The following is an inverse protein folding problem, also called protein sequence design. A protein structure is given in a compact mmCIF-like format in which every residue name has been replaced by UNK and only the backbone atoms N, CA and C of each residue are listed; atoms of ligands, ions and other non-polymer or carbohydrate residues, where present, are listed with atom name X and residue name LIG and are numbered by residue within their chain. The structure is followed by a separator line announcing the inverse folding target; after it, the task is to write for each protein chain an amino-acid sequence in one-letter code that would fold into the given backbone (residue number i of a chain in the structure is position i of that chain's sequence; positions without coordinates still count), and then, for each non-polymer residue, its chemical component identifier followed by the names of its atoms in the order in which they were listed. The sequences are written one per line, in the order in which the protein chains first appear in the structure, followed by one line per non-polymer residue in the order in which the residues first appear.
data_IF_940521014847
#
_entry.id   IF_940521014847
#
_cell.length_a   1.000
_cell.length_b   1.000
_cell.length_c   1.000
_cell.angle_alpha   90.00
_cell.angle_beta   90.00
_cell.angle_gamma   90.00
#
_symmetry.space_group_name_H-M   'P 1'
#
loop_
_entity.id
_entity.type
_entity.pdbx_description
1 polymer ?
#
# COMPACT_ATOMS: atom_id res chain seq x y z
N UNK A 1 -4.14 -14.53 12.76
CA UNK A 1 -4.80 -14.45 13.96
C UNK A 1 -5.73 -13.00 14.00
N UNK A 2 -6.44 -13.03 14.24
CA UNK A 2 -6.93 -12.05 14.63
C UNK A 2 -6.90 -11.39 16.29
N UNK A 3 -6.50 -9.96 16.25
CA UNK A 3 -6.70 -9.63 17.74
C UNK A 3 -8.17 -8.66 17.50
N UNK A 4 -8.43 -8.27 18.72
CA UNK A 4 -9.64 -7.74 19.34
C UNK A 4 -9.53 -7.11 20.04
N UNK A 5 -9.46 -5.68 19.90
CA UNK A 5 -9.26 -4.68 21.20
C UNK A 5 -10.61 -3.23 21.00
N UNK A 6 -10.73 -3.32 22.49
CA UNK A 6 -11.86 -2.40 22.59
C UNK A 6 -11.13 -0.93 22.65
N UNK A 7 -12.08 0.07 22.45
CA UNK A 7 -11.67 1.32 21.43
C UNK A 7 -12.41 2.67 21.96
N UNK A 8 -11.58 2.88 22.88
CA UNK A 8 -12.62 4.29 23.63
C UNK A 8 -13.21 5.53 22.23
N UNK A 9 -13.79 5.94 21.95
CA UNK A 9 -14.62 6.83 21.47
C UNK A 9 -14.77 8.14 22.50
N UNK A 10 -13.86 9.32 21.95
CA UNK A 10 -14.16 10.25 23.16
C UNK A 10 -15.30 11.43 22.86
N UNK A 11 -15.43 12.18 23.34
CA UNK A 11 -17.05 13.38 23.48
C UNK A 11 -17.36 13.55 22.21
N UNK A 12 -16.00 13.85 21.47
CA UNK A 12 -16.17 14.31 20.09
C UNK A 12 -16.33 13.52 18.51
N UNK A 13 -16.40 11.88 18.87
CA UNK A 13 -16.72 10.87 18.19
C UNK A 13 -15.35 10.90 17.92
N UNK A 14 -14.55 10.93 18.16
CA UNK A 14 -13.18 10.27 17.55
C UNK A 14 -12.13 8.96 18.26
N UNK A 15 -11.60 8.36 17.56
CA UNK A 15 -10.74 7.59 17.99
C UNK A 15 -9.33 7.45 17.60
N UNK A 16 -8.34 6.97 18.62
CA UNK A 16 -7.00 6.94 18.54
C UNK A 16 -6.37 5.76 17.96
N UNK A 17 -5.81 5.75 16.57
CA UNK A 17 -5.34 4.26 16.11
C UNK A 17 -4.33 4.78 16.43
N UNK A 18 -3.16 5.62 16.96
CA UNK A 18 -1.74 5.38 17.12
C UNK A 18 -1.14 4.10 17.95
N UNK A 19 -2.11 3.62 18.42
CA UNK A 19 -1.28 2.36 19.27
C UNK A 19 -1.69 0.84 18.59
N UNK A 20 -2.33 1.04 17.18
CA UNK A 20 -1.56 0.47 15.68
C UNK A 20 -0.80 0.76 14.93
N UNK A 21 -0.37 1.79 15.11
CA UNK A 21 1.01 2.23 14.19
C UNK A 21 0.61 3.39 13.41
N UNK A 22 -0.98 3.80 13.06
CA UNK A 22 -1.62 4.80 11.98
C UNK A 22 -1.23 5.79 12.87
N UNK A 23 -0.73 6.97 12.21
CA UNK A 23 0.17 7.87 12.29
C UNK A 23 0.55 9.32 11.66
N UNK A 24 -0.58 10.54 11.35
CA UNK A 24 -0.70 11.16 9.99
C UNK A 24 -0.73 10.34 8.64
N UNK A 25 -1.84 9.52 8.78
CA UNK A 25 -2.29 8.50 7.69
C UNK A 25 -3.91 8.61 7.34
N UNK A 26 -4.08 8.43 6.06
CA UNK A 26 -5.95 8.65 5.65
C UNK A 26 -5.97 7.51 5.64
N UNK A 27 -6.80 6.69 6.28
CA UNK A 27 -7.90 5.76 5.90
C UNK A 27 -8.92 5.66 5.06
N UNK A 28 -9.65 4.85 4.85
CA UNK A 28 -10.82 4.38 3.79
C UNK A 28 -11.80 3.65 5.19
N UNK A 29 -12.56 4.70 5.57
CA UNK A 29 -14.17 4.24 6.22
C UNK A 29 -14.71 3.72 5.58
N UNK A 30 -15.09 2.48 5.92
CA UNK A 30 -16.66 1.56 5.09
C UNK A 30 -17.30 1.15 6.40
N UNK A 31 -18.67 1.96 6.16
CA UNK A 31 -19.58 1.30 7.21
C UNK A 31 -20.52 0.29 6.27
N UNK A 32 -20.62 -0.85 6.89
CA UNK A 32 -21.51 -1.90 6.50
C UNK A 32 -23.05 -1.79 6.97
N UNK A 33 -23.60 -2.73 6.76
CA UNK A 33 -25.07 -2.18 7.05
C UNK A 33 -25.59 -2.90 8.60
N UNK A 34 -24.95 -3.45 9.10
CA UNK A 34 -24.85 -4.12 10.54
C UNK A 34 -24.28 -3.20 11.64
N UNK A 35 -23.82 -2.14 10.90
CA UNK A 35 -22.90 -0.79 11.82
C UNK A 35 -21.65 -1.25 11.98
N UNK A 36 -20.67 -2.40 11.75
CA UNK A 36 -19.64 -2.57 11.00
C UNK A 36 -19.04 -1.77 10.71
N UNK A 37 -17.90 -1.20 10.96
CA UNK A 37 -16.51 0.11 10.26
C UNK A 37 -15.46 -0.78 10.33
N UNK A 38 -15.15 -1.10 8.91
CA UNK A 38 -13.59 -1.37 8.57
C UNK A 38 -12.40 -0.20 8.00
N UNK A 39 -11.49 0.24 8.63
CA UNK A 39 -10.58 0.92 8.39
C UNK A 39 -9.31 0.55 7.17
N UNK A 40 -9.18 0.72 6.33
CA UNK A 40 -7.90 0.40 5.52
C UNK A 40 -7.29 1.28 5.14
N UNK A 41 -5.74 1.00 5.01
CA UNK A 41 -4.81 1.86 4.39
C UNK A 41 -5.39 2.45 2.71
N UNK A 42 -5.06 3.20 2.39
CA UNK A 42 -5.39 3.35 1.19
C UNK A 42 -3.86 4.06 1.02
N UNK A 43 -4.10 3.36 -0.48
CA UNK A 43 -2.34 4.58 -1.40
C UNK A 43 -3.16 4.97 -2.36
N UNK A 44 -3.84 7.02 -2.21
CA UNK A 44 -4.16 7.68 -3.27
C UNK A 44 -3.52 7.72 -4.91
N UNK A 45 -4.12 7.20 -5.65
CA UNK A 45 -3.22 6.95 -6.92
C UNK A 45 -3.84 7.99 -7.87
N UNK A 46 -2.94 8.82 -8.68
CA UNK A 46 -3.05 9.72 -9.51
C UNK A 46 -3.50 8.49 -10.87
N UNK A 47 -4.70 8.95 -11.91
CA UNK A 47 -5.29 8.17 -12.95
C UNK A 47 -3.80 7.47 -13.97
N UNK A 48 -2.90 8.73 -13.51
CA UNK A 48 -1.99 8.24 -14.61
C UNK A 48 -1.34 7.03 -14.07
N UNK A 49 -0.74 7.31 -12.29
CA UNK A 49 -0.45 6.37 -11.78
C UNK A 49 -0.95 5.26 -11.71
N UNK A 50 -2.25 5.04 -12.07
CA UNK A 50 -3.16 3.86 -12.22
C UNK A 50 -2.89 3.51 -13.26
N UNK A 51 -3.11 3.92 -14.23
CA UNK A 51 -2.61 3.26 -15.55
C UNK A 51 -1.57 2.97 -15.65
N UNK A 52 -0.56 3.26 -15.53
CA UNK A 52 0.78 3.04 -14.77
C UNK A 52 1.18 1.49 -14.34
N UNK A 53 0.26 1.62 -13.19
CA UNK A 53 0.06 0.09 -12.36
C UNK A 53 -0.59 -1.07 -12.95
N UNK A 54 -1.64 -0.29 -13.85
CA UNK A 54 -2.52 -1.43 -14.23
C UNK A 54 -1.87 -1.94 -15.83
N UNK A 55 -0.66 -1.27 -16.68
CA UNK A 55 -0.33 -1.76 -17.67
C UNK A 55 -0.11 -2.85 -17.29
N UNK A 56 -0.47 -4.44 -18.57
CA UNK A 56 -0.17 -5.38 -18.93
C UNK A 56 1.49 -5.69 -19.17
N UNK A 57 1.75 -4.57 -19.61
CA UNK A 57 3.31 -4.85 -20.58
C UNK A 57 4.30 -4.57 -18.89
N UNK A 58 3.98 -3.54 -18.07
CA UNK A 58 4.75 -3.50 -16.99
C UNK A 58 4.82 -4.73 -15.55
N UNK A 59 3.30 -5.04 -15.75
CA UNK A 59 3.11 -6.18 -14.49
C UNK A 59 3.55 -7.15 -15.39
N UNK A 60 3.74 -7.81 -16.41
CA UNK A 60 4.57 -9.18 -17.01
C UNK A 60 5.98 -8.67 -17.10
N UNK A 61 6.28 -7.85 -17.32
CA UNK A 61 7.91 -7.17 -17.01
C UNK A 61 8.57 -7.43 -15.37
N UNK A 62 7.32 -6.99 -14.66
CA UNK A 62 7.87 -7.21 -13.12
C UNK A 62 8.17 -8.77 -12.91
N UNK A 63 6.64 -9.33 -13.65
CA UNK A 63 6.85 -10.95 -13.01
C UNK A 63 8.07 -11.68 -12.96
N UNK A 64 8.51 -11.52 -14.57
CA UNK A 64 10.06 -12.21 -15.44
C UNK A 64 10.61 -11.81 -14.57
N UNK A 65 10.83 -10.58 -13.82
CA UNK A 65 12.53 -10.06 -13.76
C UNK A 65 12.18 -10.38 -12.34
N UNK A 66 11.31 -11.16 -11.53
CA UNK A 66 11.07 -11.55 -10.31
C UNK A 66 11.51 -13.29 -10.47
N UNK A 67 10.78 -13.47 -11.21
CA UNK A 67 10.85 -15.06 -11.85
C UNK A 67 13.06 -15.49 -11.82
N UNK A 68 13.33 -14.63 -12.64
CA UNK A 68 14.60 -14.27 -13.01
C UNK A 68 15.68 -14.19 -12.29
N UNK A 69 15.15 -13.21 -10.57
CA UNK A 69 15.72 -13.00 -9.44
C UNK A 69 15.53 -14.32 -8.57
N UNK A 70 14.98 -14.89 -8.81
CA UNK A 70 14.25 -16.14 -7.91
C UNK A 70 15.01 -17.35 -8.25
N UNK A 71 15.62 -17.40 -9.29
CA UNK A 71 16.28 -18.40 -10.32
C UNK A 71 17.58 -17.81 -10.52
N UNK A 72 17.91 -17.39 -10.27
CA UNK A 72 19.29 -16.86 -9.99
C UNK A 72 20.13 -16.15 -11.22
N UNK A 73 18.90 -16.17 -12.60
CA UNK A 73 19.16 -15.52 -13.96
C UNK A 73 19.05 -13.96 -13.88
N UNK A 74 18.83 -13.24 -12.95
CA UNK A 74 18.56 -11.33 -12.46
C UNK A 74 20.47 -11.20 -13.09
N UNK A 75 20.66 -10.06 -14.08
CA UNK A 75 21.88 -9.45 -14.20
C UNK A 75 22.06 -8.40 -13.05
N UNK A 76 22.92 -8.15 -13.02
CA UNK A 76 23.48 -6.96 -11.62
C UNK A 76 23.37 -5.98 -12.71
N UNK A 77 22.49 -4.59 -11.94
CA UNK A 77 21.95 -3.55 -12.74
C UNK A 77 23.48 -2.83 -12.71
N UNK A 78 23.78 -2.61 -13.78
CA UNK A 78 24.61 -1.47 -13.72
C UNK A 78 23.83 -0.05 -13.84
N UNK A 79 23.85 1.23 -13.58
CA UNK A 79 22.73 2.66 -13.51
C UNK A 79 23.96 3.06 -14.69
N UNK A 80 23.44 3.27 -15.94
CA UNK A 80 24.17 4.01 -17.07
C UNK A 80 23.88 5.49 -16.70
N UNK A 81 25.09 6.57 -15.95
CA UNK A 81 25.02 7.44 -15.91
C UNK A 81 24.53 8.24 -14.77
N UNK A 82 25.18 8.07 -14.00
CA UNK A 82 25.25 10.19 -12.94
C UNK A 82 26.25 10.54 -14.06
N UNK A 83 25.64 11.31 -14.48
CA UNK A 83 26.61 13.00 -14.68
C UNK A 83 27.27 13.26 -13.54
N UNK A 84 28.27 13.67 -13.34
CA UNK A 84 28.78 14.36 -12.41
C UNK A 84 29.01 16.00 -12.49
N UNK A 85 27.65 16.72 -12.25
CA UNK A 85 27.64 18.71 -12.27
C UNK A 85 27.77 18.76 -12.86
#
# INVERSE_FOLDING_TARGET
MQTRRFLDVDSRGRVSLAKFGYKNTQLLAIQDEDGTITLEEVVPLTRAELEHFTDPAAIEALQRAWTQAATGKARPFTPTGEEPG
#
